data_IF_244886396870
#
_entry.id   IF_244886396870
#
_cell.length_a   1.000
_cell.length_b   1.000
_cell.length_c   1.000
_cell.angle_alpha   90.00
_cell.angle_beta   90.00
_cell.angle_gamma   90.00
#
_symmetry.space_group_name_H-M   'P 1'
#
loop_
_entity.id
_entity.type
_entity.pdbx_description
1 polymer ?
#
# COMPACT_ATOMS: atom_id res chain seq x y z
N UNK A 1 14.47 0.59 13.08
CA UNK A 1 14.03 -0.10 12.06
C UNK A 1 13.33 0.86 11.55
N UNK A 2 13.79 1.85 10.30
CA UNK A 2 12.56 2.74 9.34
C UNK A 2 11.54 1.83 9.15
N UNK A 3 10.14 2.21 9.12
CA UNK A 3 9.46 1.52 8.87
C UNK A 3 9.07 1.88 7.32
N UNK A 4 8.91 0.48 6.47
CA UNK A 4 8.72 -0.08 5.18
C UNK A 4 7.75 1.31 4.34
N UNK A 5 6.50 1.35 5.49
CA UNK A 5 5.28 2.14 4.96
C UNK A 5 4.47 2.75 5.91
N UNK A 6 4.40 4.18 5.80
CA UNK A 6 3.37 5.06 6.64
C UNK A 6 2.39 5.96 5.78
N UNK A 7 1.10 5.84 6.77
CA UNK A 7 0.54 6.86 6.59
C UNK A 7 0.88 8.01 6.97
N UNK A 8 0.34 9.04 6.48
CA UNK A 8 0.59 10.39 6.98
C UNK A 8 -0.84 11.19 6.39
N UNK A 9 -2.29 10.86 6.70
CA UNK A 9 -3.12 11.47 6.10
C UNK A 9 -3.08 12.91 7.11
N UNK A 10 -3.48 13.86 5.99
CA UNK A 10 -4.46 13.69 4.28
C UNK A 10 -3.68 14.45 3.28
N UNK A 11 -2.10 14.51 3.73
CA UNK A 11 -0.99 15.14 2.24
C UNK A 11 -0.32 13.90 1.67
N UNK A 12 -0.01 12.56 2.34
CA UNK A 12 1.03 12.17 2.21
C UNK A 12 1.10 10.55 2.46
N UNK A 13 1.46 9.51 1.83
CA UNK A 13 2.63 8.70 2.55
C UNK A 13 3.75 8.69 2.14
N UNK A 14 4.53 7.80 3.15
CA UNK A 14 5.71 7.57 3.43
C UNK A 14 6.43 6.42 3.23
N UNK A 15 7.63 6.63 2.27
CA UNK A 15 7.88 4.91 1.71
C UNK A 15 9.54 4.96 2.05
N UNK A 16 10.09 4.08 2.75
CA UNK A 16 11.43 3.19 2.37
C UNK A 16 11.71 2.81 0.97
N UNK A 17 12.45 3.86 0.23
CA UNK A 17 12.69 3.52 -1.62
C UNK A 17 14.08 1.76 -1.71
N UNK A 18 13.07 1.31 -2.01
CA UNK A 18 13.55 -0.92 -1.45
C UNK A 18 14.78 -0.97 -2.92
N UNK A 19 14.71 0.22 -3.85
CA UNK A 19 15.75 0.02 -4.74
C UNK A 19 17.31 0.32 -4.14
N UNK A 20 17.46 1.16 -3.07
CA UNK A 20 18.42 1.74 -2.60
C UNK A 20 19.30 0.73 -1.70
N UNK A 21 18.58 -0.37 -1.12
CA UNK A 21 18.73 -1.26 -0.12
C UNK A 21 19.55 -2.74 -0.81
N UNK A 22 20.20 -2.70 -0.48
CA UNK A 22 20.59 -2.82 0.87
C UNK A 22 21.71 -1.75 1.56
N UNK A 23 21.81 -0.64 0.58
CA UNK A 23 23.23 0.09 0.85
C UNK A 23 22.72 1.56 1.35
N UNK A 24 21.69 2.25 1.37
CA UNK A 24 21.03 3.29 1.47
C UNK A 24 19.74 2.81 2.30
N UNK A 25 19.33 3.36 3.17
CA UNK A 25 18.05 3.65 3.62
C UNK A 25 17.44 5.03 3.53
N UNK A 26 16.63 5.12 2.49
CA UNK A 26 15.74 6.42 2.10
C UNK A 26 14.45 6.80 2.50
N UNK A 27 13.80 7.16 3.04
CA UNK A 27 12.61 7.60 3.33
C UNK A 27 12.22 9.08 2.35
N UNK A 28 11.18 8.08 1.40
CA UNK A 28 10.40 9.24 0.43
C UNK A 28 9.01 9.27 0.79
N UNK A 29 8.94 10.96 0.94
CA UNK A 29 7.36 10.92 0.85
C UNK A 29 6.83 11.40 -0.60
N UNK A 30 5.48 10.67 -0.54
CA UNK A 30 5.01 10.53 -1.60
C UNK A 30 3.62 11.41 -1.20
N UNK A 31 3.29 12.30 -2.37
CA UNK A 31 2.20 13.23 -2.23
C UNK A 31 0.96 13.14 -2.65
N UNK A 32 1.30 12.51 -4.26
CA UNK A 32 0.09 12.73 -5.01
C UNK A 32 0.54 11.30 -6.20
N UNK A 33 -0.65 11.09 -6.64
CA UNK A 33 -1.15 9.80 -7.67
C UNK A 33 0.16 9.63 -8.63
N UNK A 34 0.28 11.10 -8.91
CA UNK A 34 2.10 10.77 -10.16
C UNK A 34 2.95 10.08 -9.90
N UNK A 35 3.60 10.75 -8.26
CA UNK A 35 4.75 10.28 -7.61
C UNK A 35 4.61 8.82 -7.20
N UNK A 36 3.32 8.51 -6.88
CA UNK A 36 2.95 7.17 -6.18
C UNK A 36 3.20 6.12 -7.49
N UNK A 37 2.73 6.63 -8.57
CA UNK A 37 3.00 5.79 -10.02
C UNK A 37 4.37 5.93 -10.33
N UNK A 38 5.09 6.83 -10.21
CA UNK A 38 6.55 6.41 -10.40
C UNK A 38 7.00 5.63 -9.59
N UNK A 39 7.05 5.74 -7.71
CA UNK A 39 7.58 4.95 -6.81
C UNK A 39 7.25 3.38 -7.27
N UNK A 40 5.86 3.29 -7.48
CA UNK A 40 5.59 1.34 -8.28
C UNK A 40 6.18 1.02 -8.93
N UNK A 41 6.17 1.80 -10.53
CA UNK A 41 6.90 1.66 -11.46
C UNK A 41 8.68 1.16 -11.57
N UNK A 42 8.81 2.17 -11.18
CA UNK A 42 10.31 1.94 -10.26
C UNK A 42 10.57 1.16 -9.15
N UNK A 43 10.03 0.21 -8.92
CA UNK A 43 10.32 -0.75 -7.82
C UNK A 43 10.85 0.13 -6.43
N UNK A 44 10.23 1.01 -5.75
CA UNK A 44 10.88 1.62 -4.68
C UNK A 44 9.46 1.19 -3.90
N UNK A 45 8.35 0.69 -4.19
CA UNK A 45 7.63 0.20 -3.94
C UNK A 45 7.00 -1.46 -4.28
N UNK A 46 7.45 -2.64 -3.28
CA UNK A 46 7.26 -4.05 -4.10
C UNK A 46 6.49 -4.99 -3.24
N UNK A 47 6.26 -5.76 -3.14
CA UNK A 47 5.46 -7.00 -2.59
C UNK A 47 4.61 -6.74 -2.92
N UNK A 48 3.42 -7.60 -3.12
CA UNK A 48 2.38 -7.97 -3.45
C UNK A 48 1.71 -7.16 -2.32
N UNK A 49 1.14 -7.17 -1.19
CA UNK A 49 0.06 -6.74 0.03
C UNK A 49 0.68 -5.20 0.16
N UNK A 50 2.15 -5.40 0.19
CA UNK A 50 2.27 -3.12 0.21
C UNK A 50 1.87 -2.85 -1.09
N UNK A 51 2.42 -3.71 -2.14
CA UNK A 51 1.32 -2.75 -3.30
C UNK A 51 -0.17 -2.49 -3.58
N UNK A 52 -0.77 -3.63 -2.92
CA UNK A 52 -2.48 -3.31 -2.41
C UNK A 52 -2.46 -2.56 -1.49
N UNK A 53 -1.83 -2.06 -0.51
CA UNK A 53 -1.92 -0.88 0.59
C UNK A 53 -1.51 0.54 -0.42
N UNK A 54 -0.57 0.67 -0.99
CA UNK A 54 -0.53 1.69 -1.82
C UNK A 54 -1.52 1.97 -2.87
N UNK A 55 -1.97 1.06 -3.29
CA UNK A 55 -2.81 1.31 -4.15
C UNK A 55 -4.21 1.55 -3.29
N UNK A 56 -4.69 1.29 -2.50
CA UNK A 56 -5.86 1.95 -1.50
C UNK A 56 -5.41 3.48 -0.92
N UNK A 57 -3.77 3.27 -0.94
CA UNK A 57 -3.48 4.94 -0.08
C UNK A 57 -3.34 5.81 -0.87
N UNK A 58 -3.19 5.42 -2.70
CA UNK A 58 -3.48 6.38 -3.78
C UNK A 58 -4.87 7.15 -3.69
N UNK A 59 -5.73 6.10 -3.72
CA UNK A 59 -7.17 6.62 -3.86
C UNK A 59 -7.50 7.52 -2.83
N UNK A 60 -7.22 7.40 -1.75
CA UNK A 60 -6.95 8.19 -0.41
C UNK A 60 -6.28 9.77 -1.22
N UNK A 61 -5.04 9.38 -0.99
CA UNK A 61 -4.47 11.28 -2.07
C UNK A 61 -4.76 11.74 -2.65
N UNK A 62 -5.62 10.63 -3.92
CA UNK A 62 -6.56 11.42 -5.02
C UNK A 62 -7.97 12.12 -4.36
N UNK A 63 -8.47 11.17 -3.41
CA UNK A 63 -9.61 11.99 -2.66
C UNK A 63 -9.65 12.99 -2.03
N UNK A 64 -7.83 13.20 -1.57
CA UNK A 64 -7.84 14.53 -0.55
C UNK A 64 -7.18 15.82 -1.42
N UNK A 65 -6.77 15.57 -2.99
CA UNK A 65 -6.02 16.82 -3.72
C UNK A 65 -7.38 18.12 -4.57
N UNK A 66 -8.50 17.58 -4.41
CA UNK A 66 -9.09 18.50 -5.13
C UNK A 66 -10.63 17.97 -5.57
N UNK A 67 -11.17 17.53 -4.04
CA UNK A 67 -12.86 17.47 -4.63
C UNK A 67 -13.20 15.93 -5.58
N UNK A 68 -12.74 15.33 -4.79
CA UNK A 68 -12.63 13.45 -5.55
C UNK A 68 -14.40 13.36 -6.35
N UNK A 69 -14.07 14.05 -7.37
CA UNK A 69 -15.48 13.33 -8.07
C UNK A 69 -15.42 11.70 -8.79
N UNK A 70 -16.37 11.31 -9.08
CA UNK A 70 -16.65 10.13 -9.38
C UNK A 70 -15.44 9.90 -10.70
N UNK A 71 -15.43 10.41 -11.22
CA UNK A 71 -14.16 10.48 -12.54
C UNK A 71 -13.00 10.71 -12.15
N UNK A 72 -12.39 11.54 -11.46
CA UNK A 72 -11.40 11.64 -11.00
C UNK A 72 -10.80 10.46 -10.09
N UNK A 73 -11.71 9.90 -9.32
CA UNK A 73 -11.36 8.66 -8.35
C UNK A 73 -10.97 7.38 -9.50
N UNK A 74 -12.18 7.29 -10.77
CA UNK A 74 -12.03 6.41 -11.57
C UNK A 74 -10.99 6.37 -12.23
N UNK A 75 -10.01 8.05 -12.46
CA UNK A 75 -9.08 7.37 -13.38
C UNK A 75 -7.57 7.34 -12.42
N UNK A 76 -7.42 7.80 -10.87
CA UNK A 76 -6.70 7.31 -10.14
C UNK A 76 -6.56 6.00 -10.30
N UNK A 77 -7.76 5.56 -9.72
CA UNK A 77 -7.65 3.71 -9.88
C UNK A 77 -7.23 3.30 -11.52
N UNK A 78 -7.37 3.72 -12.42
CA UNK A 78 -6.94 3.41 -13.49
C UNK A 78 -5.29 3.48 -13.60
N UNK A 79 -5.09 4.37 -13.37
CA UNK A 79 -4.14 4.77 -13.47
C UNK A 79 -2.60 4.32 -12.54
N UNK A 80 -2.89 3.97 -11.22
CA UNK A 80 -2.44 3.67 -10.26
C UNK A 80 -2.43 1.91 -10.87
N UNK A 81 -3.69 1.31 -10.95
CA UNK A 81 -3.23 -0.23 -11.27
C UNK A 81 -2.79 -0.58 -12.77
N UNK A 82 -2.73 0.65 -13.81
CA UNK A 82 -1.92 0.40 -14.85
C UNK A 82 -0.19 0.55 -14.79
N UNK A 83 -0.10 0.84 -13.49
CA UNK A 83 2.00 0.89 -13.43
C UNK A 83 2.45 -0.27 -13.20
N UNK A 84 1.30 -1.90 -12.69
CA UNK A 84 2.00 -2.90 -12.54
C UNK A 84 0.58 -3.95 -12.89
N UNK A 85 0.07 -4.16 -14.59
CA UNK A 85 -0.90 -4.81 -14.78
C UNK A 85 -1.16 -6.33 -14.02
N UNK A 86 0.11 -6.57 -13.29
CA UNK A 86 0.31 -8.11 -13.14
C UNK A 86 0.19 -8.33 -11.52
N UNK A 87 0.46 -7.30 -10.31
CA UNK A 87 0.18 -7.33 -9.38
C UNK A 87 -1.06 -7.10 -9.31
N UNK A 88 -1.43 -8.54 -8.52
CA UNK A 88 -3.54 -8.65 -8.74
C UNK A 88 -3.87 -7.90 -7.42
N UNK A 89 -2.84 -8.06 -6.22
CA UNK A 89 -3.66 -7.22 -4.75
C UNK A 89 -3.91 -5.77 -5.56
N UNK A 90 -2.67 -4.80 -6.05
CA UNK A 90 -2.56 -3.67 -6.64
C UNK A 90 -4.18 -3.13 -6.72
N UNK A 91 -4.60 -3.85 -8.17
CA UNK A 91 -5.76 -3.66 -8.85
C UNK A 91 -6.91 -3.75 -7.71
N UNK A 92 -7.52 -4.97 -7.14
CA UNK A 92 -7.95 -5.32 -6.30
C UNK A 92 -8.19 -4.08 -5.05
N UNK A 93 -7.35 -3.65 -4.53
CA UNK A 93 -7.57 -2.92 -3.27
C UNK A 93 -7.94 -1.69 -3.53
N UNK A 94 -7.24 -1.18 -5.09
CA UNK A 94 -7.97 0.04 -6.09
C UNK A 94 -9.23 -0.09 -5.98
N UNK A 95 -9.56 -1.10 -7.00
CA UNK A 95 -11.38 -1.42 -6.45
C UNK A 95 -12.10 -1.27 -5.60
N UNK A 96 -11.84 -1.82 -4.73
CA UNK A 96 -12.10 -2.20 -3.42
C UNK A 96 -12.56 -0.51 -2.74
N UNK A 97 -11.24 0.18 -3.19
CA UNK A 97 -11.22 1.31 -2.33
C UNK A 97 -12.38 2.30 -3.29
N UNK A 98 -11.90 2.49 -4.64
CA UNK A 98 -13.20 2.90 -5.31
C UNK A 98 -14.91 2.71 -5.44
N UNK A 99 -14.76 1.45 -4.98
CA UNK A 99 -16.28 1.16 -4.32
C UNK A 99 -16.84 1.91 -3.30
N UNK A 100 -15.87 2.03 -2.49
CA UNK A 100 -16.26 2.54 -1.30
C UNK A 100 -16.56 3.85 -1.32
N UNK A 101 -15.32 4.72 -1.80
CA UNK A 101 -15.51 5.72 -2.20
C UNK A 101 -17.08 6.24 -2.77
N UNK A 102 -17.45 5.53 -3.96
CA UNK A 102 -18.78 6.17 -5.07
C UNK A 102 -19.52 5.64 -4.29
N UNK A 103 -20.04 4.70 -3.29
CA UNK A 103 -20.99 4.69 -1.92
C UNK A 103 -20.96 5.98 -1.47
N UNK A 104 -20.08 6.67 -0.61
CA UNK A 104 -20.57 7.73 -0.21
C UNK A 104 -20.75 9.44 -0.66
N UNK A 105 -21.20 10.24 -0.11
CA UNK A 105 -20.86 11.96 -0.27
C UNK A 105 -19.44 12.04 -0.47
N UNK A 106 -19.52 13.07 -1.62
CA UNK A 106 -17.94 13.62 -1.83
C UNK A 106 -17.33 13.99 -0.96
N UNK A 107 -17.81 14.73 0.44
CA UNK A 107 -17.11 15.39 1.38
C UNK A 107 -16.78 14.13 2.34
N UNK A 108 -17.38 13.04 2.70
CA UNK A 108 -16.66 11.71 3.27
C UNK A 108 -15.77 11.20 2.64
N UNK A 109 -15.68 11.18 1.55
CA UNK A 109 -14.43 10.23 0.81
C UNK A 109 -13.10 10.01 0.97
N UNK A 110 -12.60 10.96 1.43
CA UNK A 110 -11.75 11.30 1.84
C UNK A 110 -10.86 10.90 2.80
N UNK A 111 -11.73 11.41 4.20
CA UNK A 111 -11.42 10.74 5.45
C UNK A 111 -11.62 8.89 5.29
N UNK A 112 -12.80 8.33 4.65
CA UNK A 112 -13.43 7.10 4.28
C UNK A 112 -11.98 6.04 4.14
N UNK A 113 -11.59 7.11 2.92
CA UNK A 113 -10.15 6.18 2.16
C UNK A 113 -8.95 6.24 2.78
N UNK A 114 -8.92 7.15 3.83
CA UNK A 114 -7.73 7.21 4.58
C UNK A 114 -8.03 6.13 6.05
N UNK A 115 -9.18 6.34 6.16
CA UNK A 115 -9.28 4.74 7.32
C UNK A 115 -9.64 3.84 6.88
N UNK A 116 -9.59 3.25 5.26
CA UNK A 116 -9.74 2.04 4.51
C UNK A 116 -8.49 1.77 5.04
N UNK A 117 -7.41 2.72 4.12
CA UNK A 117 -5.85 2.33 4.21
C UNK A 117 -5.22 1.89 5.21
N UNK A 118 -6.08 2.53 6.68
CA UNK A 118 -5.09 2.55 8.04
C UNK A 118 -5.71 0.97 8.41
N UNK A 119 -7.02 0.93 7.90
CA UNK A 119 -7.48 -0.37 8.86
C UNK A 119 -6.67 -1.91 7.80
N UNK A 120 -6.55 -1.69 6.54
CA UNK A 120 -5.42 -2.73 5.99
C UNK A 120 -4.17 -2.73 6.00
N UNK A 121 -3.81 -1.70 6.60
CA UNK A 121 -2.00 -1.72 7.21
C UNK A 121 -2.45 -2.06 8.49
N UNK A 122 -3.17 -1.89 9.40
CA UNK A 122 -3.38 -2.59 10.60
C UNK A 122 -3.72 -4.15 10.48
N UNK A 123 -4.27 -4.40 9.70
CA UNK A 123 -5.02 -5.82 9.38
C UNK A 123 -3.31 -6.85 8.68
N UNK A 124 -2.67 -6.26 7.83
CA UNK A 124 -1.60 -6.63 7.65
C UNK A 124 -0.72 -7.01 8.71
N UNK A 125 -0.38 -5.99 9.47
CA UNK A 125 0.39 -5.95 10.78
C UNK A 125 0.28 -7.61 11.93
N UNK A 126 -1.30 -7.33 11.98
CA UNK A 126 -1.75 -8.45 12.94
C UNK A 126 -1.60 -10.09 12.09
N UNK A 127 -2.26 -10.12 10.94
CA UNK A 127 -1.44 -11.07 9.95
C UNK A 127 -0.55 -11.65 10.25
N UNK A 128 0.38 -10.91 9.77
CA UNK A 128 2.33 -11.31 9.48
C UNK A 128 2.45 -11.57 10.90
N UNK A 129 2.18 -11.00 12.28
CA UNK A 129 2.49 -11.11 13.76
C UNK A 129 1.46 -12.84 13.92
N UNK A 130 0.46 -13.01 13.94
CA UNK A 130 0.25 -14.28 13.75
C UNK A 130 0.50 -15.23 12.92
N UNK A 131 0.72 -15.24 11.95
CA UNK A 131 1.21 -16.02 11.10
C UNK A 131 3.03 -16.52 11.32
N UNK A 132 3.60 -15.75 12.13
CA UNK A 132 4.87 -15.79 12.64
C UNK A 132 4.97 -16.35 13.66
N UNK A 133 3.90 -16.20 14.84
CA UNK A 133 3.32 -17.07 15.74
C UNK A 133 3.53 -18.52 15.89
N UNK A 134 2.18 -18.57 14.97
CA UNK A 134 1.97 -19.95 14.67
C UNK A 134 2.94 -20.87 13.72
N UNK A 135 3.72 -20.31 13.05
CA UNK A 135 5.14 -20.54 12.16
C UNK A 135 6.00 -21.00 13.27
N UNK A 136 6.39 -19.96 14.33
CA UNK A 136 7.55 -20.64 15.35
C UNK A 136 7.29 -21.73 15.58
N UNK A 137 6.04 -22.09 15.90
CA UNK A 137 6.32 -23.58 16.68
C UNK A 137 5.81 -24.62 15.95
N UNK A 138 6.13 -24.14 14.85
CA UNK A 138 6.33 -25.31 13.87
C UNK A 138 8.34 -25.39 13.76
N UNK A 139 9.10 -24.39 13.90
CA UNK A 139 10.64 -24.55 13.44
C UNK A 139 11.13 -25.22 15.01
N UNK A 140 12.24 -26.24 14.59
CA UNK A 140 13.14 -26.62 15.36
C UNK A 140 14.19 -25.61 15.41
N UNK A 141 14.80 -25.75 16.76
CA UNK A 141 15.97 -24.93 17.23
C UNK A 141 17.20 -24.75 16.28
N UNK A 142 17.18 -25.63 14.96
CA UNK A 142 19.05 -25.83 13.80
C UNK A 142 18.11 -26.39 12.81
N UNK A 143 17.90 -25.67 12.04
CA UNK A 143 17.10 -26.17 10.44
C UNK A 143 17.42 -25.56 9.48
N UNK A 144 16.95 -25.64 8.49
CA UNK A 144 16.97 -24.85 7.34
C UNK A 144 15.56 -24.53 7.10
N UNK A 145 14.77 -23.13 6.43
CA UNK A 145 13.49 -22.94 6.07
C UNK A 145 13.47 -22.24 4.72
N UNK A 146 12.61 -23.31 3.82
CA UNK A 146 12.64 -22.62 2.42
C UNK A 146 11.65 -21.64 2.40
N UNK A 147 11.83 -20.42 2.18
CA UNK A 147 10.77 -19.52 2.08
C UNK A 147 10.90 -18.94 0.00
N UNK A 148 9.35 -18.54 -0.21
CA UNK A 148 9.47 -18.07 -1.31
C UNK A 148 8.92 -16.64 -1.85
N UNK A 149 9.25 -15.74 -2.54
CA UNK A 149 8.78 -14.08 -2.51
C UNK A 149 9.73 -13.57 -0.92
N UNK A 150 9.15 -12.27 -1.21
CA UNK A 150 9.96 -11.84 -0.07
C UNK A 150 8.92 -11.91 1.14
N UNK A 151 9.95 -12.12 2.67
CA UNK A 151 9.52 -12.70 3.84
C UNK A 151 9.53 -11.64 4.17
N UNK A 152 8.73 -11.14 5.31
CA UNK A 152 8.87 -10.00 6.43
C UNK A 152 7.90 -8.86 5.79
N UNK A 153 8.23 -7.43 6.47
CA UNK A 153 7.82 -6.34 5.72
C UNK A 153 8.37 -5.93 4.39
N UNK A 154 9.30 -6.02 3.97
CA UNK A 154 10.31 -5.75 2.54
C UNK A 154 10.02 -6.96 1.49
#
# INVERSE_FOLDING_TARGET
MVAVFRLAPPEAIEILDQTLLPFEEQVIRIADVAALCEAIGALRIRGAPLLGLAGAAGLALAASQNGPTDKDLSHAARVITATRPTAVDLGLRAGDALELALALPVDERAGALWAYAARLHGDRIREDAAISAFGADLLVERGSVLTHCNTGEL
#
